data_IF_210450539837
#
_entry.id   IF_210450539837
#
_cell.length_a   1.000
_cell.length_b   1.000
_cell.length_c   1.000
_cell.angle_alpha   90.00
_cell.angle_beta   90.00
_cell.angle_gamma   90.00
#
_symmetry.space_group_name_H-M   'P 1'
#
loop_
_entity.id
_entity.type
_entity.pdbx_description
1 polymer ?
#
# COMPACT_ATOMS: atom_id res chain seq x y z
N UNK A 1 15.34 -30.08 -7.53
CA UNK A 1 14.80 -28.22 -7.24
C UNK A 1 15.02 -27.60 -8.15
N UNK A 2 13.69 -27.47 -9.19
CA UNK A 2 14.00 -26.61 -10.46
C UNK A 2 14.30 -24.89 -10.12
N UNK A 3 14.82 -24.26 -11.37
CA UNK A 3 14.81 -23.03 -11.55
C UNK A 3 13.25 -22.07 -10.88
N UNK A 4 12.05 -22.88 -10.83
CA UNK A 4 10.74 -22.34 -10.52
C UNK A 4 10.80 -22.55 -8.92
N UNK A 5 11.63 -23.49 -8.11
CA UNK A 5 11.60 -23.64 -7.00
C UNK A 5 12.53 -21.90 -5.87
N UNK A 6 13.61 -22.07 -6.78
CA UNK A 6 14.40 -20.98 -6.41
C UNK A 6 14.05 -19.58 -6.86
N UNK A 7 13.30 -18.91 -7.16
CA UNK A 7 12.70 -17.97 -8.34
C UNK A 7 11.24 -17.98 -6.68
N UNK A 8 10.44 -18.81 -6.54
CA UNK A 8 9.65 -18.88 -5.35
C UNK A 8 10.47 -18.74 -3.85
N UNK A 9 10.77 -19.28 -3.98
CA UNK A 9 12.12 -18.99 -2.43
C UNK A 9 12.41 -17.92 -2.47
N UNK A 10 12.62 -17.23 -4.01
CA UNK A 10 13.44 -15.64 -3.76
C UNK A 10 12.21 -14.45 -3.36
N UNK A 11 11.24 -14.76 -3.90
CA UNK A 11 9.67 -14.11 -3.96
C UNK A 11 9.38 -14.10 -2.64
N UNK A 12 9.21 -15.46 -1.87
CA UNK A 12 8.77 -15.58 -0.84
C UNK A 12 9.60 -14.76 0.40
N UNK A 13 10.72 -15.49 0.55
CA UNK A 13 12.34 -14.81 1.35
C UNK A 13 12.04 -13.19 1.03
N UNK A 14 12.12 -12.75 -0.27
CA UNK A 14 12.06 -11.28 -0.12
C UNK A 14 10.67 -10.51 0.36
N UNK A 15 9.52 -10.76 0.14
CA UNK A 15 8.28 -10.89 0.88
C UNK A 15 8.24 -10.56 2.40
N UNK A 16 8.88 -11.97 3.01
CA UNK A 16 9.16 -12.00 4.61
C UNK A 16 10.07 -11.16 4.84
N UNK A 17 10.99 -10.42 4.50
CA UNK A 17 12.01 -9.72 5.10
C UNK A 17 11.31 -8.24 4.91
N UNK A 18 10.40 -7.81 3.99
CA UNK A 18 10.04 -6.51 3.48
C UNK A 18 8.92 -6.81 4.52
N UNK A 19 7.98 -7.62 5.19
CA UNK A 19 7.33 -7.55 5.91
C UNK A 19 7.76 -6.86 7.63
N UNK A 20 8.73 -7.83 7.71
CA UNK A 20 9.13 -8.04 8.85
C UNK A 20 9.50 -6.37 9.20
N UNK A 21 10.18 -5.81 8.12
CA UNK A 21 11.28 -4.32 8.01
C UNK A 21 10.12 -3.60 8.17
N UNK A 22 8.92 -3.55 7.25
CA UNK A 22 8.07 -2.86 7.03
C UNK A 22 7.21 -2.69 8.25
N UNK A 23 7.00 -3.84 8.85
CA UNK A 23 5.76 -3.91 10.12
C UNK A 23 4.05 -4.01 9.92
N UNK A 24 3.19 -4.88 10.26
CA UNK A 24 1.91 -4.66 10.23
C UNK A 24 1.28 -3.52 10.16
N UNK A 25 0.97 -2.18 10.99
CA UNK A 25 0.60 -1.10 10.93
C UNK A 25 0.81 -0.55 9.85
N UNK A 26 2.11 -0.35 8.98
CA UNK A 26 2.57 0.73 8.40
C UNK A 26 1.88 -0.26 6.51
N UNK A 27 1.71 -1.27 6.77
CA UNK A 27 1.02 -1.96 5.98
C UNK A 27 -0.38 -1.82 5.88
N UNK A 28 -0.63 -1.82 6.80
CA UNK A 28 -2.08 -1.97 6.93
C UNK A 28 -2.66 -0.19 6.63
N UNK A 29 -2.17 0.65 7.20
CA UNK A 29 -2.02 2.08 7.15
C UNK A 29 -1.46 2.46 5.43
N UNK A 30 -1.55 1.67 4.70
CA UNK A 30 -0.90 2.02 3.27
C UNK A 30 -2.50 1.83 2.59
N UNK A 31 -3.29 0.31 3.18
CA UNK A 31 -3.81 -0.12 2.55
C UNK A 31 -5.31 0.41 2.99
N UNK A 32 -5.47 0.72 4.05
CA UNK A 32 -6.39 1.49 4.48
C UNK A 32 -6.50 3.02 3.90
N UNK A 33 -5.49 3.91 3.63
CA UNK A 33 -4.74 4.78 2.96
C UNK A 33 -5.52 4.74 1.72
N UNK A 34 -5.13 3.77 0.80
CA UNK A 34 -5.73 3.61 -0.20
C UNK A 34 -7.04 3.47 -0.40
N UNK A 35 -7.75 2.54 -0.01
CA UNK A 35 -9.33 2.58 0.10
C UNK A 35 -9.98 4.08 0.25
N UNK A 36 -9.62 4.55 1.65
CA UNK A 36 -9.95 5.71 2.48
C UNK A 36 -9.44 6.93 1.82
N UNK A 37 -8.58 6.61 1.17
CA UNK A 37 -8.37 7.86 -0.24
C UNK A 37 -8.96 7.80 -1.29
N UNK A 38 -9.55 6.70 -1.74
CA UNK A 38 -10.42 6.87 -3.06
C UNK A 38 -11.79 7.47 -2.61
N UNK A 39 -12.40 6.67 -1.85
CA UNK A 39 -13.71 7.21 -1.17
C UNK A 39 -13.68 9.13 -0.43
N UNK A 40 -12.87 9.20 0.07
CA UNK A 40 -12.85 10.51 0.52
C UNK A 40 -12.41 11.68 -0.71
N UNK A 41 -11.61 11.16 -1.57
CA UNK A 41 -11.38 11.96 -2.83
C UNK A 41 -12.49 12.23 -3.11
N UNK A 42 -13.41 10.85 -4.09
CA UNK A 42 -14.49 11.04 -4.29
C UNK A 42 -15.95 11.66 -3.87
N UNK A 43 -15.27 12.32 -2.56
CA UNK A 43 -16.16 12.91 -2.12
C UNK A 43 -15.80 14.68 -2.06
N UNK A 44 -14.87 14.51 -1.59
CA UNK A 44 -14.15 16.32 -1.85
C UNK A 44 -13.35 16.85 -2.81
N UNK A 45 -12.72 16.06 -3.98
CA UNK A 45 -12.77 16.31 -5.20
C UNK A 45 -13.42 17.84 -5.35
N UNK A 46 -14.58 17.80 -5.51
CA UNK A 46 -15.32 19.21 -5.79
C UNK A 46 -14.88 20.63 -5.02
N UNK A 47 -14.53 19.84 -4.02
CA UNK A 47 -14.03 21.20 -2.90
C UNK A 47 -12.78 21.86 -2.89
N UNK A 48 -12.24 21.12 -3.60
CA UNK A 48 -10.37 20.97 -4.42
C UNK A 48 -10.55 21.84 -5.46
N UNK A 49 -11.76 21.69 -6.28
CA UNK A 49 -11.43 22.17 -7.54
C UNK A 49 -11.60 23.62 -7.77
N UNK A 50 -12.35 24.96 -7.17
CA UNK A 50 -12.53 26.18 -6.98
C UNK A 50 -10.58 26.52 -6.16
N UNK A 51 -9.93 25.82 -5.25
CA UNK A 51 -8.49 26.33 -5.20
C UNK A 51 -7.81 26.06 -6.31
N UNK A 52 -7.77 25.15 -7.30
CA UNK A 52 -6.67 24.34 -8.38
C UNK A 52 -7.67 25.02 -9.60
N UNK A 53 -8.83 26.04 -9.65
CA UNK A 53 -9.03 26.76 -10.66
C UNK A 53 -8.86 28.11 -10.72
N UNK A 54 -8.97 28.59 -9.19
CA UNK A 54 -7.64 29.87 -8.80
C UNK A 54 -6.17 29.76 -9.45
N UNK A 55 -5.33 28.77 -9.52
CA UNK A 55 -3.82 28.55 -9.79
C UNK A 55 -3.73 28.39 -11.12
N UNK A 56 -4.63 27.48 -11.76
CA UNK A 56 -4.61 26.67 -13.23
C UNK A 56 -6.58 27.02 -14.02
N UNK A 57 -6.65 28.31 -14.16
CA UNK A 57 -8.08 28.41 -14.81
C UNK A 57 -7.98 27.83 -16.11
N UNK A 58 -7.23 27.52 -17.07
CA UNK A 58 -7.51 27.15 -18.66
C UNK A 58 -6.47 25.74 -18.92
N UNK A 59 -6.41 24.51 -17.02
CA UNK A 59 -6.11 23.59 -17.43
C UNK A 59 -6.95 22.60 -17.89
N UNK A 60 -6.78 21.68 -18.98
CA UNK A 60 -7.62 20.40 -19.12
C UNK A 60 -7.59 19.47 -18.16
N UNK A 61 -9.07 18.74 -17.94
CA UNK A 61 -9.13 18.00 -16.66
C UNK A 61 -8.92 18.17 -15.53
N UNK A 62 -9.19 19.48 -14.88
CA UNK A 62 -9.02 19.70 -14.04
C UNK A 62 -9.94 19.09 -12.76
N UNK A 63 -11.05 18.32 -12.65
CA UNK A 63 -11.70 17.72 -11.79
C UNK A 63 -10.58 16.28 -11.52
N UNK A 64 -10.02 16.01 -12.45
CA UNK A 64 -9.03 14.80 -12.74
C UNK A 64 -7.95 14.71 -11.75
N UNK A 65 -7.92 16.04 -11.65
CA UNK A 65 -6.11 16.61 -11.10
C UNK A 65 -6.70 16.76 -9.39
N UNK A 66 -7.85 17.85 -9.48
CA UNK A 66 -8.17 17.96 -8.31
C UNK A 66 -8.50 16.51 -7.12
N UNK A 67 -8.71 15.00 -8.04
CA UNK A 67 -9.10 14.19 -7.78
C UNK A 67 -7.87 13.35 -7.36
N UNK A 68 -7.08 13.53 -7.99
CA UNK A 68 -5.83 13.32 -7.83
C UNK A 68 -4.82 13.76 -6.87
N UNK A 69 -4.98 14.80 -6.59
CA UNK A 69 -4.38 16.13 -5.42
C UNK A 69 -4.63 15.51 -4.34
N UNK A 70 -6.32 15.37 -4.05
CA UNK A 70 -7.09 15.28 -2.90
C UNK A 70 -6.99 13.62 -2.24
N UNK A 71 -6.78 12.70 -3.22
CA UNK A 71 -6.70 11.33 -3.63
C UNK A 71 -5.34 11.42 -2.46
N UNK A 72 -3.97 11.52 -3.20
CA UNK A 72 -2.78 11.70 -2.52
C UNK A 72 -2.35 12.29 -1.28
N UNK A 73 -3.36 13.80 -1.28
CA UNK A 73 -2.96 14.07 -0.06
C UNK A 73 -3.74 13.18 1.33
N UNK A 74 -4.89 12.73 0.93
CA UNK A 74 -5.72 11.85 1.56
C UNK A 74 -4.43 10.14 2.12
N UNK A 75 -4.17 9.88 1.39
CA UNK A 75 -3.16 8.41 1.33
C UNK A 75 -2.11 9.10 2.05
N UNK A 76 -1.50 9.97 1.66
CA UNK A 76 -0.70 10.53 2.75
C UNK A 76 -0.31 10.71 4.43
N UNK A 77 -1.37 11.29 4.45
CA UNK A 77 -1.99 11.44 5.53
C UNK A 77 -2.67 10.44 6.67
N UNK A 78 -2.95 9.48 5.93
CA UNK A 78 -3.00 8.41 6.81
C UNK A 78 -2.16 7.76 7.01
N UNK A 79 -1.31 7.25 5.56
CA UNK A 79 0.09 6.46 6.42
C UNK A 79 0.76 7.42 7.07
N UNK A 80 1.17 8.76 7.32
CA UNK A 80 1.46 9.12 8.38
C UNK A 80 1.13 9.31 9.68
N UNK A 81 -0.25 9.16 9.49
CA UNK A 81 -0.84 8.69 11.23
C UNK A 81 -0.64 7.37 11.63
N UNK A 82 -0.71 6.62 10.72
CA UNK A 82 0.05 5.05 10.88
C UNK A 82 1.73 5.03 11.21
N UNK A 83 2.42 5.82 10.86
CA UNK A 83 3.47 5.60 11.23
C UNK A 83 3.96 6.45 12.64
N UNK A 84 3.10 7.07 12.59
CA UNK A 84 3.02 8.38 14.01
C UNK A 84 2.45 7.44 15.34
N UNK A 85 1.55 6.37 14.92
CA UNK A 85 1.14 5.65 15.38
C UNK A 85 2.48 4.04 16.08
N UNK A 86 2.71 3.90 15.19
CA UNK A 86 3.70 2.77 15.52
C UNK A 86 4.85 3.47 16.84
N UNK A 87 5.43 5.10 16.03
CA UNK A 87 6.70 5.59 16.89
C UNK A 87 5.94 5.81 18.30
N UNK A 88 4.74 5.88 18.01
CA UNK A 88 3.99 6.24 19.68
C UNK A 88 3.68 4.79 20.34
N UNK A 89 3.79 3.49 19.56
CA UNK A 89 3.86 2.57 20.35
C UNK A 89 5.13 1.59 20.74
N UNK A 90 6.32 2.49 19.95
CA UNK A 90 7.97 1.94 20.62
C UNK A 90 7.58 2.17 21.88
N UNK A 91 6.71 2.96 22.95
CA UNK A 91 7.05 2.78 24.52
C UNK A 91 7.28 1.34 25.26
N UNK A 92 6.17 0.53 24.05
CA UNK A 92 6.06 -0.63 24.91
C UNK A 92 6.18 -1.38 24.08
N UNK A 93 6.29 -2.69 25.03
CA UNK A 93 6.52 -4.89 24.00
C UNK A 93 6.22 -4.83 22.41
N UNK A 94 5.41 -4.07 22.44
CA UNK A 94 3.90 -4.11 21.03
C UNK A 94 4.82 -3.90 19.58
N UNK A 95 6.39 -3.14 20.08
CA UNK A 95 7.00 -3.36 18.05
C UNK A 95 7.65 -4.46 17.60
N UNK A 96 7.85 -5.57 18.22
CA UNK A 96 8.41 -7.00 17.97
C UNK A 96 7.20 -7.47 17.41
N UNK A 97 5.89 -7.40 18.01
CA UNK A 97 4.62 -8.28 18.03
C UNK A 97 4.31 -7.41 16.33
N UNK A 98 4.24 -6.22 15.92
CA UNK A 98 3.94 -5.69 14.66
C UNK A 98 5.02 -5.86 13.62
N UNK A 99 6.15 -6.46 13.93
CA UNK A 99 7.00 -6.43 12.82
C UNK A 99 6.69 -8.51 12.48
N UNK A 100 6.72 -9.22 13.90
CA UNK A 100 5.93 -10.44 13.42
C UNK A 100 5.05 -10.78 12.66
N UNK A 101 4.11 -9.91 12.41
CA UNK A 101 2.56 -9.97 12.46
C UNK A 101 2.52 -9.39 10.50
N UNK A 102 3.95 -8.10 10.51
CA UNK A 102 3.95 -7.86 9.48
C UNK A 102 4.92 -8.76 8.49
N UNK A 103 5.71 -9.51 8.91
CA UNK A 103 5.92 -10.59 7.82
C UNK A 103 5.53 -11.47 7.61
N UNK A 104 4.20 -11.87 8.75
CA UNK A 104 3.17 -12.88 8.59
C UNK A 104 2.67 -12.38 7.23
N UNK A 105 1.96 -10.86 7.54
CA UNK A 105 1.06 -10.45 6.15
C UNK A 105 2.30 -10.42 4.68
N UNK A 106 3.69 -10.12 4.63
CA UNK A 106 4.41 -9.83 3.85
C UNK A 106 4.49 -11.23 3.09
N UNK A 107 4.11 -12.25 3.69
CA UNK A 107 4.20 -13.79 3.60
C UNK A 107 2.85 -14.14 2.42
N UNK A 108 2.10 -14.05 3.35
CA UNK A 108 0.64 -14.12 2.49
C UNK A 108 0.85 -13.46 1.02
N UNK A 109 0.36 -12.32 1.13
CA UNK A 109 1.27 -11.10 0.04
C UNK A 109 2.04 -12.12 -1.60
N UNK A 110 3.64 -12.11 -0.64
CA UNK A 110 4.03 -13.28 -1.58
C UNK A 110 3.97 -14.77 -1.61
N UNK A 111 2.40 -15.24 -0.97
CA UNK A 111 2.21 -16.62 -1.31
C UNK A 111 1.23 -15.94 -2.61
N UNK A 112 0.79 -15.36 -2.49
CA UNK A 112 -0.20 -14.41 -3.31
C UNK A 112 0.05 -14.53 -4.52
N UNK A 113 1.21 -13.60 -4.68
CA UNK A 113 2.20 -13.21 -5.93
C UNK A 113 2.50 -14.82 -6.26
N UNK A 114 3.10 -15.82 -5.51
CA UNK A 114 3.36 -17.09 -6.11
C UNK A 114 2.41 -17.49 -6.96
N UNK A 115 1.56 -18.10 -5.94
CA UNK A 115 0.22 -18.55 -6.68
C UNK A 115 0.08 -17.84 -7.93
N UNK A 116 -0.52 -16.29 -8.26
CA UNK A 116 -0.27 -16.08 -10.04
C UNK A 116 0.82 -16.51 -10.38
N UNK A 117 1.95 -16.38 -10.32
CA UNK A 117 2.88 -16.23 -11.12
C UNK A 117 2.62 -18.10 -11.96
N UNK A 118 2.55 -18.93 -10.68
CA UNK A 118 1.94 -20.37 -11.12
C UNK A 118 1.48 -20.71 -11.95
N UNK A 119 -0.24 -20.15 -11.47
CA UNK A 119 -1.08 -20.01 -12.53
C UNK A 119 -0.89 -19.46 -13.75
N UNK A 120 -0.62 -18.51 -13.65
CA UNK A 120 0.21 -17.90 -15.44
C UNK A 120 1.19 -18.73 -15.86
N UNK A 121 2.01 -19.01 -15.12
CA UNK A 121 2.80 -20.20 -16.00
C UNK A 121 2.17 -21.62 -16.41
N UNK A 122 0.78 -22.21 -15.62
CA UNK A 122 0.43 -23.50 -16.35
C UNK A 122 -0.66 -22.98 -17.04
N UNK A 123 -1.39 -21.79 -17.29
CA UNK A 123 -2.17 -21.36 -18.32
C UNK A 123 -1.46 -20.86 -19.50
N UNK A 124 -0.23 -20.32 -19.34
CA UNK A 124 0.29 -19.81 -20.62
C UNK A 124 1.34 -20.43 -21.17
N UNK A 125 1.95 -21.56 -20.54
CA UNK A 125 3.19 -22.72 -20.97
C UNK A 125 2.27 -24.31 -21.23
N UNK A 126 1.95 -24.54 -22.42
CA UNK A 126 1.66 -26.43 -22.36
C UNK A 126 2.64 -26.78 -21.84
#
# INVERSE_FOLDING_TARGET
MNILDFILLTILAAALIRGLVRGMIRQVAGLLGLLAGFVVAGHLYLQMLPVLRRHFPSAPYLEVLSYAVTYAATWLAVVFLGYLFVKLSRAMLMAWADRLLGGAFGLFKGMVAAVVLVAVLTLFLP
#
